data_IF_280066359579
#
_entry.id   IF_280066359579
#
_cell.length_a   1.000
_cell.length_b   1.000
_cell.length_c   1.000
_cell.angle_alpha   90.00
_cell.angle_beta   90.00
_cell.angle_gamma   90.00
#
_symmetry.space_group_name_H-M   'P 1'
#
loop_
_entity.id
_entity.type
_entity.pdbx_description
1 polymer ?
#
# COMPACT_ATOMS: atom_id res chain seq x y z
N UNK A 1 -6.88 -29.38 1.00
CA UNK A 1 -6.69 -28.54 -0.30
C UNK A 1 -7.05 -27.19 0.91
N UNK A 2 -6.46 -25.73 0.39
CA UNK A 2 -6.64 -25.15 0.79
C UNK A 2 -5.76 -24.67 1.85
N UNK A 3 -4.26 -24.66 1.37
CA UNK A 3 -3.50 -23.76 2.18
C UNK A 3 -3.57 -22.04 2.40
N UNK A 4 -2.81 -21.32 3.52
CA UNK A 4 -2.71 -20.20 3.88
C UNK A 4 -2.21 -18.78 3.08
N UNK A 5 -0.94 -19.66 1.97
CA UNK A 5 -0.38 -19.53 1.13
C UNK A 5 -1.10 -18.74 0.43
N UNK A 6 -2.13 -18.78 0.02
CA UNK A 6 -2.61 -18.12 -1.20
C UNK A 6 -3.52 -16.63 -1.74
N UNK A 7 -3.86 -16.17 0.00
CA UNK A 7 -4.37 -14.88 0.11
C UNK A 7 -3.52 -13.96 0.06
N UNK A 8 -1.75 -14.13 0.22
CA UNK A 8 -0.92 -12.93 -0.15
C UNK A 8 -0.42 -13.21 -1.68
N UNK A 9 -0.85 -14.52 -2.42
CA UNK A 9 -0.58 -14.26 -3.75
C UNK A 9 -1.49 -13.45 -4.24
N UNK A 10 -2.82 -13.75 -3.96
CA UNK A 10 -3.96 -12.92 -4.87
C UNK A 10 -3.48 -11.40 -4.70
N UNK A 11 -3.55 -10.63 -3.43
CA UNK A 11 -3.23 -9.29 -2.87
C UNK A 11 -1.89 -9.16 -3.66
N UNK A 12 -0.68 -9.85 -3.97
CA UNK A 12 0.33 -9.26 -4.90
C UNK A 12 0.04 -8.72 -5.54
N UNK A 13 -0.61 -10.01 -6.83
CA UNK A 13 -0.96 -9.99 -8.17
C UNK A 13 -2.45 -8.67 -8.61
N UNK A 14 -2.86 -8.71 -7.93
CA UNK A 14 -4.17 -7.66 -7.78
C UNK A 14 -3.32 -6.53 -7.37
N UNK A 15 -2.35 -6.55 -6.66
CA UNK A 15 -1.71 -4.49 -6.80
C UNK A 15 -0.54 -4.76 -7.67
N UNK A 16 -0.57 -5.74 -8.45
CA UNK A 16 0.53 -5.46 -9.34
C UNK A 16 0.12 -5.28 -10.55
N UNK A 17 -1.45 -5.69 -10.91
CA UNK A 17 -2.08 -5.85 -11.90
C UNK A 17 -2.95 -4.01 -11.57
N UNK A 18 -3.40 -3.47 -10.73
CA UNK A 18 -3.57 -2.36 -10.50
C UNK A 18 -2.56 -1.12 -10.54
N UNK A 19 -1.14 -1.38 -10.48
CA UNK A 19 0.10 -0.70 -10.98
C UNK A 19 0.64 -0.85 -12.37
N UNK A 20 0.08 -1.58 -12.90
CA UNK A 20 0.63 -1.70 -14.77
C UNK A 20 -0.36 -0.94 -15.47
N UNK A 21 -2.14 -0.79 -14.92
CA UNK A 21 -2.94 -0.50 -15.38
C UNK A 21 -3.20 0.96 -15.12
N UNK A 22 -2.90 1.60 -13.90
CA UNK A 22 -3.31 2.79 -13.58
C UNK A 22 -1.96 3.41 -13.44
N UNK A 23 -2.37 5.19 -13.68
CA UNK A 23 -1.60 6.00 -13.39
C UNK A 23 -1.66 6.62 -11.80
N UNK A 24 -2.68 6.13 -11.62
CA UNK A 24 -2.45 7.00 -10.05
C UNK A 24 -3.20 6.14 -9.31
N UNK A 25 -2.71 5.30 -8.31
CA UNK A 25 -2.98 4.40 -7.40
C UNK A 25 -3.14 5.14 -6.27
N UNK A 26 -4.49 5.06 -5.58
CA UNK A 26 -4.85 5.63 -4.17
C UNK A 26 -5.07 4.05 -2.84
N UNK A 27 -3.65 4.76 -2.27
CA UNK A 27 -3.81 3.87 -1.35
C UNK A 27 -4.61 4.59 0.45
N UNK A 28 -5.46 3.59 0.63
CA UNK A 28 -6.02 3.85 1.69
C UNK A 28 -6.11 3.52 3.38
N UNK A 29 -5.46 3.88 4.20
CA UNK A 29 -5.05 3.71 5.37
C UNK A 29 -5.58 4.30 6.51
N UNK A 30 -5.93 3.59 7.83
CA UNK A 30 -6.16 4.37 8.50
C UNK A 30 -5.29 4.73 9.55
N UNK A 31 -5.73 6.00 9.95
CA UNK A 31 -3.92 6.48 10.79
C UNK A 31 -3.53 5.84 12.06
N UNK A 32 -4.33 5.00 12.24
CA UNK A 32 -3.93 4.16 13.73
C UNK A 32 -3.51 2.43 13.21
N UNK A 33 -3.43 2.45 12.26
CA UNK A 33 -2.62 1.54 11.46
C UNK A 33 -1.31 2.16 10.93
N UNK A 34 -0.57 3.55 10.59
CA UNK A 34 0.08 3.96 10.26
C UNK A 34 1.49 3.66 11.69
N UNK A 35 2.57 3.18 11.00
CA UNK A 35 3.66 2.96 12.17
C UNK A 35 3.74 1.82 13.09
N UNK A 36 2.22 0.99 12.38
CA UNK A 36 1.81 -0.67 13.37
C UNK A 36 2.82 -1.76 12.41
N UNK A 37 3.91 -2.06 12.71
CA UNK A 37 4.36 -3.14 12.39
C UNK A 37 3.37 -4.85 11.39
N UNK A 38 2.81 -4.69 11.95
CA UNK A 38 1.56 -5.97 11.74
C UNK A 38 0.22 -5.42 11.32
N UNK A 39 -0.45 -4.19 11.45
CA UNK A 39 -1.54 -4.07 11.06
C UNK A 39 -1.18 -2.73 9.82
N UNK A 40 -0.20 -1.93 9.21
CA UNK A 40 0.00 -0.90 7.96
C UNK A 40 -0.44 -1.93 6.57
N UNK A 41 -0.08 -3.42 6.97
CA UNK A 41 -0.15 -4.13 5.77
C UNK A 41 1.18 -3.59 4.99
N UNK A 42 2.21 -3.82 5.89
CA UNK A 42 3.75 -3.69 5.53
C UNK A 42 4.42 -4.63 3.78
N UNK A 43 3.65 -5.89 4.24
CA UNK A 43 4.48 -6.82 3.27
C UNK A 43 3.50 -6.44 1.83
N UNK A 44 3.05 -5.82 1.74
CA UNK A 44 1.57 -5.74 0.46
C UNK A 44 2.71 -4.17 0.24
N UNK A 45 2.71 -3.03 0.63
CA UNK A 45 3.39 -1.88 0.50
C UNK A 45 4.55 -2.05 -0.03
N UNK A 46 5.84 -2.88 0.81
CA UNK A 46 6.91 -3.83 -0.10
C UNK A 46 6.54 -3.97 -1.46
N UNK A 47 6.06 -4.58 -1.50
CA UNK A 47 5.76 -5.21 -2.81
C UNK A 47 5.50 -4.49 -3.81
N UNK A 48 4.80 -3.26 -3.96
CA UNK A 48 4.23 -2.22 -4.39
C UNK A 48 5.65 -1.08 -4.78
N UNK A 49 6.32 -0.83 -3.99
CA UNK A 49 7.27 -0.01 -3.70
C UNK A 49 8.76 -0.78 -4.88
N UNK A 50 8.72 -1.87 -4.13
CA UNK A 50 9.72 -3.04 -4.74
C UNK A 50 9.27 -2.97 -6.50
N UNK A 51 8.22 -3.08 -7.08
CA UNK A 51 7.86 -3.14 -8.19
C UNK A 51 8.10 -1.71 -8.94
N UNK A 52 7.35 -0.80 -8.04
CA UNK A 52 7.63 1.07 -9.10
C UNK A 52 8.81 0.95 -8.96
N UNK A 53 9.77 0.42 -8.39
CA UNK A 53 11.40 0.86 -8.09
C UNK A 53 12.05 -0.23 -9.72
N UNK A 54 11.43 -1.07 -9.96
CA UNK A 54 11.93 -2.26 -10.80
C UNK A 54 11.58 -1.22 -12.31
N UNK A 55 10.14 -0.51 -12.10
CA UNK A 55 9.36 -0.22 -13.38
C UNK A 55 9.82 1.08 -14.11
N UNK A 56 10.69 1.98 -13.15
CA UNK A 56 11.46 3.08 -13.49
C UNK A 56 11.62 3.12 -15.05
N UNK A 57 11.33 2.94 -16.30
CA UNK A 57 10.96 3.58 -17.46
C UNK A 57 9.95 4.56 -17.09
N UNK A 58 10.15 5.31 -18.26
CA UNK A 58 9.57 6.97 -17.64
C UNK A 58 7.87 7.05 -17.61
N UNK A 59 6.97 6.29 -17.08
CA UNK A 59 6.10 6.01 -16.38
C UNK A 59 5.91 7.10 -14.94
N UNK A 60 5.13 7.91 -15.15
CA UNK A 60 5.18 8.51 -13.72
C UNK A 60 3.79 7.83 -12.24
N UNK A 61 3.98 7.07 -12.16
CA UNK A 61 3.00 6.83 -11.43
C UNK A 61 2.69 7.35 -9.73
N UNK A 62 1.51 7.71 -9.71
CA UNK A 62 1.38 8.87 -8.85
C UNK A 62 0.49 8.12 -7.69
N UNK A 63 1.32 7.96 -6.39
CA UNK A 63 0.50 7.16 -5.09
C UNK A 63 -0.34 8.15 -4.60
N UNK A 64 -1.22 8.19 -4.18
CA UNK A 64 -2.05 8.83 -3.83
C UNK A 64 -2.51 8.43 -2.52
N UNK A 65 -1.96 8.93 -0.90
CA UNK A 65 -2.46 8.15 0.13
C UNK A 65 -3.40 9.21 1.02
N UNK A 66 -4.67 8.08 0.90
CA UNK A 66 -5.59 8.53 1.89
C UNK A 66 -5.76 7.95 3.39
N UNK A 67 -5.49 8.57 4.03
CA UNK A 67 -5.82 8.72 5.70
C UNK A 67 -7.06 8.95 5.89
N UNK A 68 -7.35 7.56 6.58
CA UNK A 68 -8.41 7.87 7.53
C UNK A 68 -8.51 7.80 8.59
N UNK A 69 -9.61 8.23 9.80
CA UNK A 69 -9.81 8.53 10.80
C UNK A 69 -8.64 9.78 11.73
N UNK A 70 -8.74 10.43 11.11
CA UNK A 70 -7.58 11.95 12.31
C UNK A 70 -8.56 11.75 13.57
N UNK A 71 -8.40 11.03 14.39
CA UNK A 71 -8.56 11.30 15.65
C UNK A 71 -7.87 12.75 15.79
N UNK A 72 -8.78 13.59 16.18
CA UNK A 72 -8.72 15.16 17.17
C UNK A 72 -7.61 14.57 18.26
N UNK A 73 -6.93 14.14 17.99
CA UNK A 73 -6.49 13.73 19.90
C UNK A 73 -4.65 14.40 19.39
N UNK A 74 -4.30 15.18 19.15
CA UNK A 74 -2.86 15.94 19.46
C UNK A 74 -2.46 15.83 18.32
N UNK A 75 -2.69 17.25 17.26
CA UNK A 75 -1.54 17.66 16.54
C UNK A 75 0.14 17.53 17.20
N UNK A 76 1.02 18.27 16.54
CA UNK A 76 2.21 18.74 16.82
C UNK A 76 2.84 17.71 17.66
N UNK A 77 4.24 17.23 17.18
CA UNK A 77 5.25 17.49 17.53
C UNK A 77 5.23 16.74 19.36
N UNK A 78 5.83 15.28 19.94
CA UNK A 78 6.79 15.74 20.78
C UNK A 78 8.02 14.80 19.96
#
# INVERSE_FOLDING_TARGET
MMTLQDDTAFEKQSALFALAVSDIVLINMWCHDIGREQAANKPLLKTVFQVMMRLFSPRKTTLLFVIRDKSRVRACYM
#
